data_IF_091676681882
#
_entry.id   IF_091676681882
#
_cell.length_a   1.000
_cell.length_b   1.000
_cell.length_c   1.000
_cell.angle_alpha   90.00
_cell.angle_beta   90.00
_cell.angle_gamma   90.00
#
_symmetry.space_group_name_H-M   'P 1'
#
loop_
_entity.id
_entity.type
_entity.pdbx_description
1 polymer ?
#
# COMPACT_ATOMS: atom_id res chain seq x y z
N UNK A 1 -56.86 1.05 -23.34
CA UNK A 1 -57.05 0.30 -22.12
C UNK A 1 -55.93 0.56 -21.56
N UNK A 2 -56.45 0.35 -20.26
CA UNK A 2 -55.18 0.97 -19.57
C UNK A 2 -54.28 -0.55 -18.34
N UNK A 3 -52.94 -0.66 -18.59
CA UNK A 3 -52.11 -1.48 -18.15
C UNK A 3 -51.37 -1.03 -17.31
N UNK A 4 -51.50 -1.61 -15.76
CA UNK A 4 -50.11 -1.44 -14.94
C UNK A 4 -49.10 -2.09 -15.06
N UNK A 5 -48.16 -1.71 -15.03
CA UNK A 5 -46.54 -2.65 -14.73
C UNK A 5 -46.46 -2.66 -13.47
N UNK A 6 -46.28 -3.50 -12.31
CA UNK A 6 -46.22 -3.94 -11.38
C UNK A 6 -45.01 -4.23 -11.53
N UNK A 7 -43.91 -3.80 -10.29
CA UNK A 7 -42.29 -4.01 -10.12
C UNK A 7 -42.11 -5.01 -9.01
N UNK A 8 -41.54 -5.98 -9.59
CA UNK A 8 -40.96 -6.71 -8.70
C UNK A 8 -39.35 -6.41 -9.01
N UNK A 9 -38.90 -6.11 -7.93
CA UNK A 9 -37.27 -6.00 -7.82
C UNK A 9 -36.26 -7.21 -8.26
N UNK A 10 -35.59 -6.80 -9.58
CA UNK A 10 -34.51 -7.76 -9.84
C UNK A 10 -33.63 -7.09 -10.20
N UNK A 11 -32.51 -7.43 -9.96
CA UNK A 11 -31.20 -6.51 -9.32
C UNK A 11 -30.50 -6.43 -11.01
N UNK A 12 -30.48 -4.83 -11.21
CA UNK A 12 -30.28 -3.97 -12.46
C UNK A 12 -28.59 -4.59 -12.93
N UNK A 13 -28.47 -5.73 -14.11
CA UNK A 13 -27.17 -5.97 -14.15
C UNK A 13 -26.85 -5.31 -15.61
N UNK A 14 -26.59 -4.10 -15.03
CA UNK A 14 -25.93 -3.62 -16.65
C UNK A 14 -24.47 -3.62 -17.24
N UNK A 15 -24.85 -4.96 -18.88
CA UNK A 15 -24.39 -5.40 -19.53
C UNK A 15 -23.80 -4.17 -20.41
N UNK A 16 -22.80 -3.57 -20.56
CA UNK A 16 -22.20 -2.48 -21.59
C UNK A 16 -21.57 -4.05 -22.77
N UNK A 17 -22.41 -3.57 -24.07
CA UNK A 17 -21.86 -4.17 -25.04
C UNK A 17 -21.52 -3.21 -25.77
N UNK A 18 -19.96 -3.46 -26.00
CA UNK A 18 -18.95 -2.96 -26.83
C UNK A 18 -19.16 -4.17 -28.04
N UNK A 19 -19.49 -3.53 -29.29
CA UNK A 19 -19.53 -4.96 -30.26
C UNK A 19 -17.84 -3.89 -31.43
N UNK A 20 -16.84 -4.80 -30.87
CA UNK A 20 -15.71 -4.40 -31.71
C UNK A 20 -16.01 -6.16 -32.81
N UNK A 21 -15.52 -5.70 -34.28
CA UNK A 21 -15.70 -6.89 -35.12
C UNK A 21 -14.80 -7.78 -34.80
N UNK A 22 -15.16 -8.88 -34.96
CA UNK A 22 -14.34 -10.30 -35.23
C UNK A 22 -12.89 -10.53 -34.95
N UNK A 23 -12.37 -11.07 -33.85
CA UNK A 23 -11.59 -12.07 -34.10
C UNK A 23 -11.92 -12.20 -31.97
N UNK A 24 -11.59 -13.76 -32.03
CA UNK A 24 -12.39 -14.22 -30.87
C UNK A 24 -10.75 -14.42 -29.18
N UNK A 25 -10.96 -14.00 -28.78
CA UNK A 25 -10.78 -14.03 -27.65
C UNK A 25 -11.16 -13.28 -26.42
N UNK A 26 -12.23 -13.74 -25.68
CA UNK A 26 -13.38 -13.13 -24.97
C UNK A 26 -12.38 -12.79 -23.74
N UNK A 27 -11.94 -11.76 -23.18
CA UNK A 27 -11.34 -11.54 -21.98
C UNK A 27 -12.71 -11.02 -20.71
N UNK A 28 -13.52 -11.62 -20.38
CA UNK A 28 -14.34 -11.12 -19.25
C UNK A 28 -13.28 -10.58 -18.18
N UNK A 29 -13.40 -9.69 -18.27
CA UNK A 29 -13.08 -8.37 -17.02
C UNK A 29 -13.86 -8.71 -16.32
N UNK A 30 -13.82 -9.40 -15.32
CA UNK A 30 -14.05 -9.20 -13.99
C UNK A 30 -13.62 -7.77 -13.08
N UNK A 31 -14.35 -6.40 -13.24
CA UNK A 31 -13.55 -6.00 -12.35
C UNK A 31 -14.26 -5.55 -11.49
N UNK A 32 -13.21 -6.17 -10.32
CA UNK A 32 -14.00 -6.31 -8.99
C UNK A 32 -14.01 -4.81 -8.39
N UNK A 33 -15.16 -4.97 -7.57
CA UNK A 33 -14.92 -3.11 -6.93
C UNK A 33 -14.39 -2.95 -6.06
N UNK A 34 -12.73 -3.23 -5.79
CA UNK A 34 -11.95 -2.97 -5.54
C UNK A 34 -10.50 -2.26 -5.85
N UNK A 35 -11.12 -1.19 -6.88
CA UNK A 35 -10.17 -0.15 -6.63
C UNK A 35 -10.18 0.89 -5.76
N UNK A 36 -9.30 0.60 -4.72
CA UNK A 36 -9.29 1.59 -3.88
C UNK A 36 -8.26 2.50 -4.54
N UNK A 37 -8.31 4.06 -4.54
CA UNK A 37 -7.52 4.43 -5.00
C UNK A 37 -7.51 5.22 -3.51
N UNK A 38 -5.99 5.29 -3.14
CA UNK A 38 -5.60 5.29 -1.53
C UNK A 38 -4.84 6.56 -1.19
N UNK A 39 -5.08 7.18 -0.57
CA UNK A 39 -4.63 8.70 -0.30
C UNK A 39 -3.97 9.10 0.80
N UNK A 40 -2.60 9.14 0.70
CA UNK A 40 -1.73 8.78 1.84
C UNK A 40 -0.59 10.18 1.90
N UNK A 41 -0.41 10.99 3.16
CA UNK A 41 0.37 11.62 3.65
C UNK A 41 1.54 10.95 4.38
N UNK A 42 3.28 10.94 4.12
CA UNK A 42 4.03 10.89 4.55
C UNK A 42 4.93 11.52 5.80
N UNK A 43 5.69 11.14 6.87
CA UNK A 43 6.34 12.23 7.36
C UNK A 43 7.77 11.47 8.01
N UNK A 44 8.58 11.98 8.09
CA UNK A 44 10.15 11.37 8.57
C UNK A 44 10.24 12.15 9.67
N UNK A 45 10.36 11.17 10.95
CA UNK A 45 9.70 11.73 11.97
C UNK A 45 11.13 11.30 13.25
N UNK A 46 11.79 11.78 14.25
CA UNK A 46 12.96 11.24 15.41
C UNK A 46 11.75 10.13 16.34
N UNK A 47 12.68 9.55 16.88
CA UNK A 47 12.32 8.51 17.64
C UNK A 47 12.04 9.71 19.00
N UNK A 48 12.25 10.60 19.37
CA UNK A 48 11.16 11.07 20.66
C UNK A 48 10.03 11.43 19.69
N UNK A 49 9.80 11.97 18.67
CA UNK A 49 8.15 12.47 18.20
C UNK A 49 7.49 11.25 18.36
N UNK A 50 8.07 10.13 17.81
CA UNK A 50 7.66 8.54 17.52
C UNK A 50 6.59 8.43 18.90
N UNK A 51 7.20 8.49 20.16
CA UNK A 51 6.99 7.98 21.24
C UNK A 51 5.95 9.35 21.85
N UNK A 52 6.08 10.62 21.56
CA UNK A 52 4.99 11.47 21.96
C UNK A 52 3.91 11.24 21.10
N UNK A 53 3.95 11.61 19.30
CA UNK A 53 2.75 10.85 18.77
C UNK A 53 1.96 9.74 19.21
N UNK A 54 2.64 8.33 19.49
CA UNK A 54 1.97 7.63 19.98
C UNK A 54 1.13 7.21 21.10
N UNK A 55 1.36 8.45 22.25
CA UNK A 55 1.17 8.90 23.34
C UNK A 55 -0.07 9.48 23.07
N UNK A 56 0.16 10.64 22.13
CA UNK A 56 -1.36 11.80 21.82
C UNK A 56 -2.38 11.06 21.09
N UNK A 57 -2.17 9.96 20.29
CA UNK A 57 -2.86 9.11 19.87
C UNK A 57 -4.03 8.50 20.54
N UNK A 58 -3.19 8.07 21.64
CA UNK A 58 -4.09 7.38 22.64
C UNK A 58 -5.10 8.64 23.34
N UNK A 59 -4.66 9.95 23.18
CA UNK A 59 -5.12 10.79 24.24
C UNK A 59 -6.04 11.35 23.22
N UNK A 60 -5.91 11.50 21.53
CA UNK A 60 -7.24 11.88 20.82
C UNK A 60 -8.19 11.10 20.52
N UNK A 61 -8.45 9.78 21.08
CA UNK A 61 -9.30 8.51 21.14
C UNK A 61 -9.07 7.50 19.77
N UNK A 62 -7.71 7.86 19.64
CA UNK A 62 -7.41 6.87 18.00
C UNK A 62 -7.03 5.49 18.53
N UNK A 63 -8.22 4.26 17.84
CA UNK A 63 -8.12 3.38 18.26
C UNK A 63 -6.94 1.86 18.13
N UNK A 64 -6.28 1.31 18.75
CA UNK A 64 -5.21 1.14 18.12
C UNK A 64 -5.93 -0.42 17.29
N UNK A 65 -5.06 -0.66 15.86
CA UNK A 65 -5.55 -1.79 14.37
C UNK A 65 -4.77 -3.17 15.34
N UNK A 66 -3.24 -3.01 14.89
CA UNK A 66 -2.22 -3.92 14.73
C UNK A 66 -1.38 -3.47 15.28
N UNK A 67 -0.01 -4.63 15.36
CA UNK A 67 0.81 -4.40 15.14
C UNK A 67 1.59 -5.31 14.63
N UNK A 68 2.57 -5.16 13.36
CA UNK A 68 3.06 -6.15 12.61
C UNK A 68 4.82 -6.00 12.16
N UNK A 69 5.19 -6.66 12.27
CA UNK A 69 6.67 -6.82 11.06
C UNK A 69 6.41 -7.56 10.14
N UNK A 70 6.91 -6.60 8.82
CA UNK A 70 7.12 -6.81 7.72
C UNK A 70 8.26 -7.08 7.13
N UNK A 71 8.45 -8.35 5.94
CA UNK A 71 9.22 -8.09 5.31
C UNK A 71 8.73 -7.93 4.19
N UNK A 72 8.98 -7.13 3.58
CA UNK A 72 8.74 -6.29 2.15
C UNK A 72 9.71 -6.33 0.39
N UNK A 73 9.20 -7.28 0.07
CA UNK A 73 10.26 -8.25 -1.21
C UNK A 73 9.27 -7.75 -2.72
N UNK A 74 9.95 -6.69 -3.31
CA UNK A 74 9.72 -5.78 -4.52
C UNK A 74 10.06 -6.58 -6.01
N UNK A 75 9.27 -6.58 -6.63
CA UNK A 75 9.74 -6.97 -7.87
C UNK A 75 9.25 -5.86 -9.21
N UNK A 76 10.47 -5.55 -9.82
CA UNK A 76 10.40 -4.82 -10.95
C UNK A 76 11.21 -5.61 -12.38
N UNK A 77 10.63 -4.49 -13.33
CA UNK A 77 10.93 -4.72 -14.69
C UNK A 77 10.09 -4.61 -15.94
N UNK A 78 10.42 -4.61 -17.17
CA UNK A 78 9.24 -4.55 -18.14
C UNK A 78 7.96 -3.40 -18.20
N UNK A 79 6.97 -4.26 -18.55
CA UNK A 79 5.73 -3.28 -18.57
C UNK A 79 4.97 -2.02 -17.43
N UNK A 80 5.86 -3.21 -16.01
CA UNK A 80 5.52 -2.72 -14.55
C UNK A 80 6.24 -1.37 -14.55
N UNK A 81 7.45 -1.30 -14.94
CA UNK A 81 8.71 -0.11 -14.80
C UNK A 81 8.06 1.33 -15.49
N UNK A 82 7.53 0.69 -16.95
CA UNK A 82 6.81 1.44 -18.40
C UNK A 82 5.18 2.09 -17.11
N UNK A 83 4.99 1.31 -16.72
CA UNK A 83 3.58 1.68 -15.91
C UNK A 83 3.84 2.46 -14.40
N UNK A 84 5.01 2.74 -13.89
CA UNK A 84 5.23 3.26 -12.47
C UNK A 84 4.82 2.07 -11.16
N UNK A 85 4.40 0.96 -11.86
CA UNK A 85 3.95 0.11 -11.10
C UNK A 85 5.04 -1.27 -10.62
N UNK A 86 4.64 -1.76 -9.35
CA UNK A 86 5.34 -2.76 -8.86
C UNK A 86 4.52 -4.28 -8.50
N UNK A 87 5.33 -5.04 -8.25
CA UNK A 87 4.61 -6.73 -7.46
C UNK A 87 5.52 -6.02 -6.44
N UNK A 88 5.03 -6.77 -5.46
CA UNK A 88 4.93 -6.69 -3.75
C UNK A 88 4.72 -8.00 -3.19
N UNK A 89 5.39 -8.74 -2.70
CA UNK A 89 5.53 -9.86 -1.63
C UNK A 89 6.01 -9.03 -0.56
N UNK A 90 4.47 -9.42 0.73
CA UNK A 90 4.92 -9.03 2.07
C UNK A 90 4.26 -10.22 2.89
N UNK A 91 5.67 -10.41 3.43
CA UNK A 91 5.68 -11.58 4.52
C UNK A 91 5.21 -10.78 5.93
N UNK A 92 4.49 -11.99 7.03
CA UNK A 92 4.16 -11.30 7.84
C UNK A 92 4.37 -12.57 8.78
N UNK A 93 4.54 -12.54 10.35
CA UNK A 93 4.58 -14.02 11.01
C UNK A 93 3.17 -14.31 10.51
N UNK A 94 1.47 -13.81 10.24
CA UNK A 94 0.70 -14.50 10.08
C UNK A 94 0.29 -15.12 8.56
N UNK A 95 0.61 -14.13 7.61
CA UNK A 95 0.98 -14.54 6.28
C UNK A 95 1.45 -13.79 5.46
N UNK A 96 1.17 -14.41 3.88
CA UNK A 96 1.95 -13.71 2.58
C UNK A 96 0.68 -12.86 1.94
N UNK A 97 1.00 -11.43 1.52
CA UNK A 97 0.42 -11.27 0.65
C UNK A 97 1.02 -10.81 -0.47
N UNK A 98 0.85 -11.06 -1.80
CA UNK A 98 0.78 -10.15 -3.28
C UNK A 98 0.03 -8.97 -3.67
N UNK A 99 0.82 -7.84 -3.93
CA UNK A 99 0.51 -6.60 -3.80
C UNK A 99 0.45 -6.35 -5.28
N UNK A 100 -0.35 -5.80 -5.92
CA UNK A 100 0.39 -4.74 -7.28
C UNK A 100 0.10 -3.54 -6.89
N UNK A 101 0.97 -2.50 -7.22
CA UNK A 101 0.70 -1.10 -7.18
C UNK A 101 0.94 -0.30 -8.37
N UNK A 102 0.03 0.20 -8.80
CA UNK A 102 0.27 1.61 -9.77
C UNK A 102 0.33 2.95 -9.60
N UNK A 103 1.21 3.59 -9.61
CA UNK A 103 1.22 5.17 -9.17
C UNK A 103 0.67 6.11 -10.34
N UNK A 104 -0.84 6.34 -9.90
CA UNK A 104 -1.47 7.39 -10.77
C UNK A 104 -0.39 8.97 -10.48
N UNK A 105 -0.46 9.29 -11.91
CA UNK A 105 0.34 10.99 -11.44
C UNK A 105 -0.43 11.47 -10.81
N UNK A 106 0.14 12.43 -10.12
CA UNK A 106 -0.45 13.49 -8.96
C UNK A 106 0.08 14.83 -9.30
N UNK A 107 -0.53 15.95 -9.36
CA UNK A 107 0.21 17.02 -9.24
C UNK A 107 -0.14 17.71 -7.68
N UNK A 108 -0.32 16.64 -6.98
CA UNK A 108 -0.42 17.49 -5.36
C UNK A 108 0.65 16.75 -4.29
N UNK A 109 0.18 17.08 -3.17
CA UNK A 109 1.15 16.49 -2.19
C UNK A 109 1.19 15.18 -1.62
N UNK A 110 -0.37 14.69 -2.15
CA UNK A 110 -0.95 13.75 -2.04
C UNK A 110 -0.61 12.20 -3.15
N UNK A 111 -0.11 11.45 -2.29
CA UNK A 111 0.11 10.38 -3.75
C UNK A 111 -1.32 9.46 -3.69
N UNK A 112 -1.55 9.40 -4.99
CA UNK A 112 -2.77 8.69 -5.24
C UNK A 112 -2.20 7.22 -6.79
N UNK A 113 -2.92 5.97 -6.01
CA UNK A 113 -2.37 5.09 -6.52
C UNK A 113 -3.35 3.72 -6.63
N UNK A 114 -3.14 3.03 -7.58
CA UNK A 114 -4.50 1.52 -7.63
C UNK A 114 -3.32 0.48 -7.08
N UNK A 115 -4.24 0.09 -5.95
CA UNK A 115 -3.46 -1.17 -5.30
C UNK A 115 -4.75 -2.62 -5.59
N UNK A 116 -3.84 -3.64 -5.89
CA UNK A 116 -4.91 -5.12 -5.83
C UNK A 116 -4.18 -6.15 -5.12
N UNK A 117 -4.90 -6.62 -4.37
CA UNK A 117 -4.26 -7.52 -3.10
C UNK A 117 -4.55 -9.04 -3.18
N UNK A 118 -4.24 -9.80 -3.00
CA UNK A 118 -4.44 -11.40 -2.79
C UNK A 118 -3.28 -12.05 -1.16
N UNK A 119 -4.26 -13.03 -0.97
CA UNK A 119 -3.12 -13.55 0.19
C UNK A 119 -2.67 -14.66 -0.69
N UNK A 120 -1.32 -15.18 -0.41
CA UNK A 120 -0.70 -16.52 -1.01
C UNK A 120 -0.55 -17.36 -0.05
N UNK A 121 -0.79 -18.61 -0.83
CA UNK A 121 -0.91 -19.80 0.21
C UNK A 121 0.93 -20.16 -0.01
N UNK A 122 1.17 -20.42 -1.11
CA UNK A 122 2.95 -20.78 -1.22
C UNK A 122 3.08 -19.83 -1.94
N UNK A 123 4.56 -19.37 -0.98
CA UNK A 123 5.13 -18.05 -1.47
C UNK A 123 6.67 -18.28 -2.74
N UNK A 124 7.15 -19.84 -2.70
CA UNK A 124 8.33 -19.97 -3.18
C UNK A 124 7.52 -20.21 -4.80
N UNK A 125 6.08 -21.09 -4.61
CA UNK A 125 5.45 -21.09 -6.29
C UNK A 125 5.26 -19.39 -6.38
N UNK A 126 5.07 -18.55 -5.64
CA UNK A 126 4.51 -17.25 -6.27
C UNK A 126 5.81 -16.47 -6.48
N UNK A 127 7.11 -16.58 -6.10
CA UNK A 127 8.48 -15.95 -6.30
C UNK A 127 8.98 -16.40 -7.66
N UNK A 128 8.73 -18.07 -8.06
CA UNK A 128 8.49 -18.39 -9.05
C UNK A 128 8.01 -17.93 -10.15
N UNK A 129 6.94 -17.58 -10.01
CA UNK A 129 5.60 -17.34 -10.94
C UNK A 129 5.97 -15.73 -11.42
N UNK A 130 6.75 -15.00 -10.41
CA UNK A 130 7.01 -13.40 -10.90
C UNK A 130 8.31 -13.67 -11.78
N UNK A 131 9.29 -14.62 -11.17
CA UNK A 131 10.20 -14.55 -11.81
C UNK A 131 10.23 -15.49 -13.39
N UNK A 132 9.56 -16.42 -13.93
CA UNK A 132 8.85 -16.52 -14.71
C UNK A 132 8.31 -15.91 -15.96
N UNK A 133 7.60 -14.64 -15.39
CA UNK A 133 7.15 -14.26 -15.91
C UNK A 133 8.42 -12.83 -16.29
N UNK A 134 9.09 -12.74 -16.10
CA UNK A 134 10.14 -11.89 -16.25
C UNK A 134 10.92 -10.70 -15.36
N UNK A 135 9.55 -10.94 -14.26
CA UNK A 135 9.97 -9.47 -13.39
C UNK A 135 11.16 -10.11 -12.20
N UNK A 136 11.78 -8.91 -11.78
CA UNK A 136 13.06 -9.60 -10.70
C UNK A 136 12.84 -8.62 -9.88
N UNK A 137 13.02 -9.38 -8.64
CA UNK A 137 14.05 -9.05 -6.94
C UNK A 137 14.78 -7.94 -7.48
N UNK A 138 14.22 -6.36 -6.97
CA UNK A 138 14.80 -5.22 -7.44
C UNK A 138 15.31 -4.74 -5.56
N UNK A 139 14.46 -4.97 -4.92
CA UNK A 139 14.03 -4.17 -3.25
C UNK A 139 13.89 -5.06 -2.39
N UNK A 140 14.66 -5.23 -1.12
CA UNK A 140 13.95 -5.62 -0.12
C UNK A 140 13.95 -4.83 1.01
N UNK A 141 12.89 -4.60 2.00
CA UNK A 141 13.07 -3.79 3.14
C UNK A 141 12.28 -4.67 4.08
N UNK A 142 12.31 -3.76 5.57
CA UNK A 142 12.09 -4.11 7.08
C UNK A 142 11.33 -3.59 7.41
N UNK A 143 10.08 -3.79 8.34
CA UNK A 143 9.81 -2.65 8.73
C UNK A 143 8.99 -3.20 10.29
N UNK A 144 8.94 -2.43 11.40
CA UNK A 144 8.06 -2.61 12.51
C UNK A 144 6.95 -1.61 12.26
N UNK A 145 5.49 -1.83 12.10
CA UNK A 145 4.39 -1.31 11.75
C UNK A 145 3.73 -1.17 13.29
N UNK A 146 3.19 -0.05 13.51
CA UNK A 146 2.03 0.02 14.71
C UNK A 146 1.10 0.67 13.66
N UNK A 147 -0.54 0.86 13.80
CA UNK A 147 -1.47 1.11 13.00
C UNK A 147 -2.55 1.45 14.17
N UNK A 148 -3.36 2.51 13.77
CA UNK A 148 -4.52 3.14 14.48
C UNK A 148 -5.35 3.57 13.74
N UNK A 149 -6.49 3.60 14.00
CA UNK A 149 -8.03 4.30 13.40
C UNK A 149 -8.07 5.21 14.06
N UNK A 150 -8.27 6.96 13.37
CA UNK A 150 -8.87 7.66 14.07
C UNK A 150 -9.76 8.21 13.13
N UNK A 151 -11.03 8.39 13.42
CA UNK A 151 -12.29 8.29 12.94
C UNK A 151 -12.58 7.67 11.59
N UNK A 152 -12.13 8.41 10.13
CA UNK A 152 -12.09 7.63 8.72
C UNK A 152 -10.50 7.25 8.67
N UNK A 153 -9.22 7.65 9.36
CA UNK A 153 -8.05 8.03 8.85
C UNK A 153 -7.21 6.54 9.44
N UNK A 154 -6.66 6.37 8.87
CA UNK A 154 -5.66 5.13 9.65
C UNK A 154 -4.16 6.29 9.51
N UNK A 155 -3.45 6.04 10.86
CA UNK A 155 -2.39 6.45 11.41
C UNK A 155 -1.26 5.33 11.31
N UNK A 156 -0.62 5.56 10.69
CA UNK A 156 0.56 4.88 11.07
C UNK A 156 1.97 4.66 11.79
N UNK A 157 2.67 4.42 12.42
CA UNK A 157 3.90 4.73 13.08
C UNK A 157 4.71 3.52 12.36
N UNK A 158 5.96 3.76 11.80
CA UNK A 158 6.81 2.86 11.22
C UNK A 158 8.58 3.34 11.59
N UNK A 159 9.03 1.55 12.10
CA UNK A 159 10.25 1.67 12.08
C UNK A 159 11.24 1.43 11.34
N UNK A 160 11.95 1.64 10.60
CA UNK A 160 13.28 0.99 9.97
C UNK A 160 14.28 0.70 10.09
N UNK A 161 15.21 0.10 9.14
CA UNK A 161 16.48 0.54 9.53
C UNK A 161 17.20 1.62 9.48
N UNK A 162 16.77 2.37 8.22
CA UNK A 162 17.10 3.91 8.11
C UNK A 162 15.87 4.88 8.91
N UNK A 163 15.53 4.33 9.76
CA UNK A 163 14.45 6.06 10.39
C UNK A 163 13.15 5.44 10.73
N UNK A 164 12.38 6.42 11.40
CA UNK A 164 11.13 6.71 11.43
C UNK A 164 10.51 7.17 10.72
N UNK A 165 8.87 7.09 11.04
CA UNK A 165 8.05 7.11 10.01
C UNK A 165 6.75 7.33 10.53
N UNK A 166 5.50 8.51 9.85
CA UNK A 166 4.45 8.30 10.62
C UNK A 166 3.57 8.28 8.72
N UNK A 167 2.50 7.46 8.51
CA UNK A 167 2.08 7.37 7.29
C UNK A 167 0.21 8.06 8.37
N UNK A 168 -0.42 9.03 7.16
CA UNK A 168 -1.90 8.97 7.49
C UNK A 168 -2.56 9.20 6.14
N UNK A 169 -3.41 7.76 6.10
CA UNK A 169 -4.26 7.53 5.45
C UNK A 169 -5.92 7.77 5.56
N UNK A 170 -6.26 8.54 4.27
CA UNK A 170 -7.59 8.80 4.25
C UNK A 170 -7.88 9.67 3.48
N UNK A 171 -9.40 10.63 3.42
CA UNK A 171 -9.70 11.47 2.60
C UNK A 171 -8.45 12.65 2.46
N UNK A 172 -8.56 13.36 1.70
CA UNK A 172 -7.78 14.59 2.15
C UNK A 172 -8.14 15.35 3.35
N UNK A 173 -9.61 16.07 3.20
CA UNK A 173 -9.86 16.35 4.30
C UNK A 173 -10.12 15.89 5.80
N UNK A 174 -10.05 14.76 5.66
CA UNK A 174 -9.60 13.74 6.90
C UNK A 174 -8.22 13.73 7.33
N UNK A 175 -7.60 13.49 6.26
CA UNK A 175 -5.78 13.74 7.05
C UNK A 175 -5.58 15.46 7.13
N UNK A 176 -5.82 16.12 7.04
CA UNK A 176 -5.62 17.73 7.06
C UNK A 176 -6.50 18.03 8.74
N UNK A 177 -7.52 17.53 9.06
CA UNK A 177 -8.09 17.34 10.54
C UNK A 177 -7.13 16.30 11.37
N UNK A 178 -6.47 15.09 11.33
CA UNK A 178 -5.55 14.42 11.89
C UNK A 178 -4.28 15.66 11.87
N UNK A 179 -3.70 16.06 11.13
CA UNK A 179 -2.71 16.97 11.49
C UNK A 179 -2.77 17.41 12.08
N UNK A 180 -3.97 18.43 12.28
CA UNK A 180 -4.16 19.62 13.53
C UNK A 180 -4.49 19.17 15.06
N UNK A 181 -5.00 17.43 14.84
CA UNK A 181 -5.28 16.70 15.84
C UNK A 181 -3.71 16.32 16.83
N UNK A 182 -3.02 16.12 15.87
CA UNK A 182 -1.85 15.81 16.30
C UNK A 182 -0.78 16.45 16.19
N UNK A 183 -1.13 18.01 15.48
CA UNK A 183 -0.18 19.21 16.18
C UNK A 183 0.80 19.14 15.25
N UNK A 184 1.34 18.71 13.89
CA UNK A 184 1.97 17.92 12.95
C UNK A 184 1.77 18.80 12.05
N UNK A 185 1.64 20.03 11.81
CA UNK A 185 1.09 20.77 10.46
C UNK A 185 2.22 21.01 9.93
N UNK A 186 3.43 21.81 11.23
CA UNK A 186 4.92 21.95 10.65
C UNK A 186 5.84 21.07 10.70
N UNK A 187 5.36 20.06 10.13
CA UNK A 187 6.54 19.25 9.45
C UNK A 187 6.47 18.76 8.32
N UNK A 188 7.66 18.55 7.75
CA UNK A 188 8.22 18.43 6.25
C UNK A 188 7.39 17.04 6.00
N UNK A 189 6.83 16.89 4.81
CA UNK A 189 6.18 15.61 4.13
C UNK A 189 7.47 15.26 3.45
N UNK A 190 7.53 14.09 3.67
CA UNK A 190 8.64 12.94 2.80
C UNK A 190 7.45 12.35 1.76
N UNK A 191 8.04 12.52 0.52
CA UNK A 191 6.88 11.97 -0.77
C UNK A 191 7.76 10.95 -1.34
N UNK A 192 8.58 10.46 -0.78
CA UNK A 192 9.60 9.57 -1.27
C UNK A 192 8.71 8.13 -0.55
N UNK A 193 8.26 7.25 -1.36
CA UNK A 193 7.87 5.69 -0.60
C UNK A 193 8.99 4.65 0.07
N UNK A 194 8.84 4.03 0.58
CA UNK A 194 9.70 2.71 1.15
C UNK A 194 10.61 2.46 -0.14
N UNK A 195 9.92 2.28 -1.13
CA UNK A 195 11.17 1.72 -2.38
C UNK A 195 11.85 2.78 -2.76
N UNK A 196 12.05 3.65 -2.52
CA UNK A 196 12.93 5.05 -3.28
C UNK A 196 13.42 5.32 -1.96
N UNK A 197 13.26 5.26 -0.75
CA UNK A 197 14.26 5.74 0.22
C UNK A 197 15.17 3.97 0.57
N UNK A 198 14.05 3.14 0.89
CA UNK A 198 15.80 2.03 0.46
C UNK A 198 16.33 1.90 -0.63
N UNK A 199 15.89 2.43 -2.03
CA UNK A 199 16.95 2.08 -3.12
C UNK A 199 17.85 3.31 -2.75
N UNK A 200 18.19 4.69 -1.69
CA UNK A 200 18.60 5.76 -1.39
C UNK A 200 19.28 5.30 -0.06
N UNK A 201 18.92 5.10 1.13
CA UNK A 201 19.80 4.26 2.32
C UNK A 201 19.99 3.12 2.71
N UNK A 202 19.88 2.01 1.72
CA UNK A 202 19.97 0.44 1.77
C UNK A 202 21.48 0.03 1.27
N UNK A 203 21.57 -0.73 1.55
CA UNK A 203 23.06 -1.71 1.11
C UNK A 203 22.57 -2.52 -0.28
N UNK A 204 23.54 -2.41 -1.32
CA UNK A 204 23.36 -3.45 -2.17
C UNK A 204 23.97 -5.21 -2.05
N UNK A 205 23.37 -5.39 -2.17
CA UNK A 205 23.88 -7.20 -2.58
C UNK A 205 22.91 -7.52 -3.42
N UNK A 206 24.52 -8.26 -4.56
CA UNK A 206 24.14 -8.57 -6.18
C UNK A 206 23.36 -7.28 -6.74
N UNK A 207 22.37 -7.75 -7.37
CA UNK A 207 21.05 -6.98 -8.07
C UNK A 207 20.45 -6.46 -7.06
N UNK A 208 20.27 -6.70 -5.93
CA UNK A 208 18.74 -6.31 -4.72
C UNK A 208 19.67 -4.98 -3.60
N UNK A 209 18.86 -4.27 -3.72
CA UNK A 209 18.71 -3.26 -2.53
C UNK A 209 18.33 -3.61 -1.07
N UNK A 210 19.06 -3.32 -0.55
CA UNK A 210 18.09 -3.87 0.94
C UNK A 210 18.20 -3.10 1.93
N UNK A 211 17.51 -2.93 3.23
CA UNK A 211 17.07 -2.12 4.01
C UNK A 211 16.57 -3.34 5.20
N UNK A 212 17.74 -4.23 6.00
CA UNK A 212 17.09 -5.38 6.98
C UNK A 212 17.54 -4.67 8.83
N UNK A 213 16.74 -4.75 9.29
CA UNK A 213 17.85 -4.92 10.98
C UNK A 213 18.94 -5.42 11.27
N UNK A 214 19.47 -5.24 12.04
CA UNK A 214 20.80 -6.13 12.36
C UNK A 214 19.84 -7.34 13.03
N UNK A 215 20.15 -8.47 12.56
CA UNK A 215 19.62 -9.39 13.37
C UNK A 215 20.94 -9.32 14.42
N UNK A 216 20.06 -9.91 15.62
CA UNK A 216 20.78 -9.51 16.91
C UNK A 216 21.50 -11.19 17.12
N UNK A 217 22.77 -11.01 17.04
CA UNK A 217 23.75 -12.25 17.46
C UNK A 217 22.94 -12.65 18.34
N UNK A 218 22.21 -14.25 17.81
CA UNK A 218 21.25 -14.93 19.34
C UNK A 218 22.63 -15.12 19.93
N UNK A 219 22.80 -14.91 21.56
CA UNK A 219 23.67 -15.01 22.36
C UNK A 219 23.42 -16.33 23.07
#
# INVERSE_FOLDING_TARGET
MHGRASWKKADSWAVVVVTVAKTRRFSYYRISEKMAIETEKKYRIDKKLLVELTRKLGKVGAEFAYESFEENYLHRGGVLDERGAVLRLRKTQEKTVLTYKEKLGSQTEFKQQIEFETVVADVDATESIIERLGYKLSTVYEKHRKAWHLGKTEVVLDELPFGYYMEIEGAIEDIVEVEKMLGIEHLEIEPRGYPRLTAKLGIQVGDVVEARFEKSKSA
#
